data_IF_590028751372
#
_entry.id   IF_590028751372
#
_cell.length_a   1.000
_cell.length_b   1.000
_cell.length_c   1.000
_cell.angle_alpha   90.00
_cell.angle_beta   90.00
_cell.angle_gamma   90.00
#
_symmetry.space_group_name_H-M   'P 1'
#
loop_
_entity.id
_entity.type
_entity.pdbx_description
1 polymer ?
#
# COMPACT_ATOMS: atom_id res chain seq x y z
N UNK A 1 -12.94 -2.44 23.88
CA UNK A 1 -13.33 -1.29 22.89
C UNK A 1 -13.99 -2.01 20.99
N UNK A 2 -14.64 -1.85 20.48
CA UNK A 2 -15.13 -2.42 19.01
C UNK A 2 -14.27 -1.87 18.06
N UNK A 3 -13.27 -2.45 17.41
CA UNK A 3 -12.03 -2.59 16.51
C UNK A 3 -12.74 -1.28 15.13
N UNK A 4 -12.43 -0.34 14.90
CA UNK A 4 -12.49 0.78 14.28
C UNK A 4 -13.06 0.17 12.88
N UNK A 5 -14.23 0.25 12.31
CA UNK A 5 -14.61 -0.10 10.51
C UNK A 5 -13.67 0.81 9.98
N UNK A 6 -12.28 0.64 9.19
CA UNK A 6 -12.25 1.35 8.37
C UNK A 6 -12.17 1.63 6.44
N UNK A 7 -13.21 0.42 6.44
CA UNK A 7 -14.02 0.67 5.21
C UNK A 7 -14.56 1.29 4.83
N UNK A 8 -15.54 2.45 6.17
CA UNK A 8 -16.20 3.51 5.72
C UNK A 8 -15.52 4.75 5.59
N UNK A 9 -14.09 4.31 5.73
CA UNK A 9 -13.10 5.62 5.49
C UNK A 9 -12.53 5.43 4.18
N UNK A 10 -12.74 4.87 3.33
CA UNK A 10 -12.37 4.90 2.17
C UNK A 10 -13.52 5.39 0.36
N UNK A 11 -13.29 6.03 0.28
CA UNK A 11 -14.37 7.08 -0.37
C UNK A 11 -13.91 5.59 -2.34
N UNK A 12 -14.84 5.87 -3.01
CA UNK A 12 -15.16 4.75 -3.76
C UNK A 12 -15.40 5.97 -5.80
N UNK A 13 -14.32 7.01 -6.26
CA UNK A 13 -14.43 7.66 -7.19
C UNK A 13 -14.75 6.77 -8.67
N UNK A 14 -15.66 6.98 -9.21
CA UNK A 14 -16.03 6.61 -10.60
C UNK A 14 -15.49 7.07 -11.35
N UNK A 15 -15.07 5.97 -12.88
CA UNK A 15 -14.33 6.87 -14.14
C UNK A 15 -13.03 7.50 -13.71
N UNK A 16 -12.33 7.34 -12.35
CA UNK A 16 -10.99 8.17 -12.13
C UNK A 16 -10.13 6.90 -12.58
N UNK A 17 -8.59 7.48 -12.98
CA UNK A 17 -8.39 8.73 -14.11
C UNK A 17 -9.32 8.20 -15.16
N UNK A 18 -9.61 7.04 -15.71
CA UNK A 18 -10.16 7.07 -17.27
C UNK A 18 -11.94 6.59 -17.39
N UNK A 19 -12.96 6.61 -17.77
CA UNK A 19 -13.62 5.91 -17.54
C UNK A 19 -13.39 4.56 -17.51
N UNK A 20 -14.58 3.93 -16.87
CA UNK A 20 -14.25 2.14 -16.10
C UNK A 20 -13.88 1.62 -15.25
N UNK A 21 -12.80 3.15 -14.52
CA UNK A 21 -12.16 2.52 -13.35
C UNK A 21 -13.02 3.33 -12.18
N UNK A 22 -12.67 2.19 -11.09
CA UNK A 22 -13.44 2.68 -10.44
C UNK A 22 -12.40 2.77 -9.10
N UNK A 23 -11.50 4.29 -8.52
CA UNK A 23 -10.82 5.05 -7.96
C UNK A 23 -11.36 4.28 -6.75
N UNK A 24 -10.40 3.94 -5.68
CA UNK A 24 -10.44 3.67 -4.18
C UNK A 24 -9.73 4.94 -3.21
N UNK A 25 -10.05 5.91 -3.23
CA UNK A 25 -9.81 7.04 -2.45
C UNK A 25 -9.08 6.83 -0.84
N UNK A 26 -8.20 6.58 0.04
CA UNK A 26 -7.93 6.65 0.52
C UNK A 26 -7.87 7.94 1.43
N UNK A 27 -7.98 9.34 0.85
CA UNK A 27 -7.96 10.50 1.73
C UNK A 27 -8.68 10.42 2.91
N UNK A 28 -9.71 9.90 2.79
CA UNK A 28 -10.82 10.56 3.75
C UNK A 28 -10.14 9.33 4.97
N UNK A 29 -9.18 8.05 5.25
CA UNK A 29 -8.58 7.44 6.04
C UNK A 29 -7.52 8.25 6.89
N UNK A 30 -6.92 9.02 5.44
CA UNK A 30 -5.89 9.63 6.17
C UNK A 30 -6.34 11.41 6.91
N UNK A 31 -7.45 11.61 6.15
CA UNK A 31 -7.48 12.83 7.20
C UNK A 31 -8.34 12.50 8.44
N UNK A 32 -8.74 11.36 8.96
CA UNK A 32 -9.35 11.50 10.16
C UNK A 32 -7.65 10.54 10.83
N UNK A 33 -7.87 11.31 12.09
CA UNK A 33 -7.07 10.76 12.75
C UNK A 33 -6.91 9.68 13.68
N UNK A 34 -8.05 9.57 14.22
CA UNK A 34 -8.15 7.71 15.09
C UNK A 34 -8.47 6.68 13.69
N UNK A 35 -9.18 6.87 12.25
CA UNK A 35 -8.79 6.24 11.61
C UNK A 35 -6.95 5.87 11.13
N UNK A 36 -6.61 6.59 10.66
CA UNK A 36 -5.14 6.90 10.43
C UNK A 36 -4.29 6.07 11.28
N UNK A 37 -4.58 6.56 12.35
CA UNK A 37 -4.07 5.40 13.69
C UNK A 37 -4.08 4.31 13.87
N UNK A 38 -5.31 4.09 13.65
CA UNK A 38 -5.65 2.56 13.42
C UNK A 38 -5.09 2.03 12.43
N UNK A 39 -5.21 2.20 10.98
CA UNK A 39 -4.54 2.02 10.12
C UNK A 39 -3.30 1.58 10.25
N UNK A 40 -2.48 2.45 10.72
CA UNK A 40 -0.89 2.41 11.16
C UNK A 40 -0.44 1.29 12.17
N UNK A 41 -1.50 1.08 13.09
CA UNK A 41 -1.18 0.38 14.21
C UNK A 41 -2.01 -1.06 14.15
N UNK A 42 -2.40 -1.38 12.79
CA UNK A 42 -2.80 -2.64 11.77
C UNK A 42 -1.41 -3.39 11.37
N UNK A 43 -0.97 -2.38 10.63
CA UNK A 43 -0.24 -2.84 9.41
C UNK A 43 1.33 -2.67 10.84
N UNK A 44 0.82 -2.01 11.57
CA UNK A 44 2.49 -2.28 12.74
C UNK A 44 2.75 -3.55 13.08
N UNK A 45 1.20 -3.77 13.62
CA UNK A 45 1.09 -5.66 14.48
C UNK A 45 1.71 -6.68 13.76
N UNK A 46 1.80 -6.04 12.47
CA UNK A 46 1.51 -7.50 11.19
C UNK A 46 3.34 -7.83 10.86
N UNK A 47 3.77 -6.57 11.01
CA UNK A 47 5.25 -6.46 10.91
C UNK A 47 6.14 -6.65 11.73
N UNK A 48 5.27 -6.67 13.45
CA UNK A 48 6.30 -6.78 14.69
C UNK A 48 5.90 -8.49 14.41
N UNK A 49 5.04 -9.04 13.58
CA UNK A 49 4.60 -10.42 14.01
C UNK A 49 5.77 -11.20 13.01
N UNK A 50 6.02 -10.62 11.71
CA UNK A 50 7.06 -11.10 10.99
C UNK A 50 8.41 -10.53 11.42
N UNK A 51 8.72 -9.99 12.39
CA UNK A 51 9.93 -9.88 12.67
C UNK A 51 10.50 -8.47 11.47
N UNK A 52 9.62 -7.95 11.49
CA UNK A 52 10.34 -6.79 10.28
C UNK A 52 11.28 -5.70 10.78
N UNK A 53 13.09 -5.86 10.49
CA UNK A 53 13.82 -4.98 10.69
C UNK A 53 14.03 -3.56 9.97
N UNK A 54 13.22 -3.81 8.81
CA UNK A 54 13.38 -2.40 7.71
C UNK A 54 11.41 -2.48 6.91
N UNK A 55 11.44 -1.61 7.06
CA UNK A 55 10.23 -1.23 5.58
C UNK A 55 10.26 -0.71 4.68
N UNK A 56 10.18 -0.96 3.53
CA UNK A 56 9.97 -0.78 2.30
C UNK A 56 8.59 -0.42 1.45
N UNK A 57 8.77 0.97 0.77
CA UNK A 57 7.38 1.22 0.51
C UNK A 57 7.39 1.75 -0.77
N UNK A 58 6.37 1.58 -1.94
CA UNK A 58 6.24 2.44 -3.20
C UNK A 58 6.03 3.71 -3.05
N UNK A 59 6.67 3.82 -4.07
CA UNK A 59 6.30 5.87 -4.01
C UNK A 59 4.64 5.83 -4.94
N UNK A 60 3.69 6.64 -4.37
CA UNK A 60 3.83 7.43 -2.84
C UNK A 60 3.46 7.29 -2.21
N UNK A 61 2.17 6.33 -1.78
CA UNK A 61 1.05 5.92 -0.93
C UNK A 61 1.78 5.19 0.25
N UNK A 62 2.59 4.27 -0.32
CA UNK A 62 3.43 3.52 0.26
C UNK A 62 4.15 4.17 1.68
N UNK A 63 4.65 5.20 0.99
CA UNK A 63 5.49 6.43 1.87
C UNK A 63 4.55 6.53 3.30
N UNK A 64 3.33 6.80 2.89
CA UNK A 64 2.28 7.38 4.02
C UNK A 64 1.90 6.35 5.28
N UNK A 65 1.79 5.48 4.53
CA UNK A 65 1.54 4.11 5.78
C UNK A 65 3.16 3.19 6.54
N UNK A 66 4.16 3.14 5.74
CA UNK A 66 5.58 2.77 6.10
C UNK A 66 6.06 3.49 6.54
N UNK A 67 6.31 5.01 6.38
CA UNK A 67 6.98 6.00 7.65
C UNK A 67 6.83 5.84 8.74
N UNK A 68 5.43 5.94 8.96
CA UNK A 68 4.84 6.40 10.50
C UNK A 68 5.09 4.39 11.36
N UNK A 69 4.99 3.37 10.28
CA UNK A 69 5.00 2.24 11.41
C UNK A 69 6.43 2.22 11.27
N UNK A 70 7.34 2.26 10.50
CA UNK A 70 9.17 2.49 11.05
C UNK A 70 9.19 3.05 12.03
N UNK A 71 8.85 4.58 11.82
CA UNK A 71 9.02 5.03 13.21
C UNK A 71 8.53 4.68 14.66
N UNK A 72 7.44 4.42 14.62
CA UNK A 72 6.98 3.69 15.61
C UNK A 72 7.58 2.03 16.18
N UNK A 73 8.06 1.38 15.10
CA UNK A 73 8.93 0.55 15.83
C UNK A 73 10.15 0.56 15.74
N UNK A 74 10.93 1.95 15.44
CA UNK A 74 12.71 2.40 15.75
C UNK A 74 13.03 1.73 14.48
N UNK A 75 12.54 1.25 13.60
CA UNK A 75 13.55 0.89 12.40
C UNK A 75 13.46 1.53 11.04
N UNK A 76 14.25 1.49 10.28
CA UNK A 76 14.85 2.55 9.14
C UNK A 76 13.09 1.95 8.30
N UNK A 77 13.24 3.18 7.24
CA UNK A 77 12.38 3.21 5.79
C UNK A 77 13.03 3.39 4.76
N UNK A 78 12.63 2.33 3.65
CA UNK A 78 13.41 2.91 2.45
C UNK A 78 12.33 2.90 1.28
N UNK A 79 12.73 4.16 0.84
CA UNK A 79 11.76 4.48 -0.40
C UNK A 79 12.34 3.66 -1.47
N UNK A 80 10.93 3.13 -2.02
CA UNK A 80 11.31 2.60 -3.80
C UNK A 80 10.33 3.22 -4.59
N UNK A 81 11.36 3.82 -5.53
CA UNK A 81 10.86 4.64 -6.69
C UNK A 81 11.19 5.11 -8.02
N UNK A 82 10.23 5.36 -8.98
CA UNK A 82 10.87 5.56 -10.45
C UNK A 82 11.81 6.15 -10.73
N UNK A 83 12.22 5.68 -12.16
CA UNK A 83 13.82 5.94 -12.17
C UNK A 83 13.71 7.87 -11.93
N UNK A 84 15.47 8.06 -12.07
CA UNK A 84 15.85 9.64 -11.77
C UNK A 84 15.17 10.67 -10.43
N UNK A 85 14.49 9.57 -9.49
CA UNK A 85 14.31 9.88 -8.27
C UNK A 85 15.08 9.69 -7.17
N UNK A 86 15.79 9.21 -6.92
CA UNK A 86 17.20 8.81 -6.46
C UNK A 86 18.30 9.18 -6.50
N UNK A 87 18.99 10.02 -5.83
CA UNK A 87 20.11 10.62 -6.14
C UNK A 87 21.65 10.02 -6.29
N UNK A 88 21.63 9.13 -5.56
CA UNK A 88 22.62 8.11 -5.53
C UNK A 88 22.51 7.09 -6.54
N UNK A 89 23.35 5.72 -6.38
CA UNK A 89 23.82 4.80 -7.13
C UNK A 89 22.35 3.82 -6.50
N UNK A 90 21.51 3.23 -7.54
CA UNK A 90 20.74 2.43 -7.53
C UNK A 90 20.59 0.96 -7.76
N UNK A 91 20.20 -0.30 -7.56
CA UNK A 91 19.65 -1.27 -8.08
C UNK A 91 18.30 -0.86 -8.68
N UNK A 92 17.81 -1.33 -9.61
CA UNK A 92 16.28 -1.73 -10.77
C UNK A 92 16.14 -2.61 -11.02
N UNK A 93 14.68 -2.83 -10.85
CA UNK A 93 14.31 -4.19 -11.38
C UNK A 93 12.95 -3.30 -12.73
N UNK A 94 12.83 -4.16 -13.81
CA UNK A 94 11.79 -3.40 -14.67
C UNK A 94 10.43 -4.64 -14.52
N UNK A 95 9.27 -4.49 -14.49
CA UNK A 95 8.37 -5.10 -14.56
C UNK A 95 7.02 -5.09 -15.64
N UNK A 96 6.50 -5.77 -16.41
CA UNK A 96 5.62 -5.30 -17.44
C UNK A 96 4.25 -5.26 -16.69
N UNK A 97 3.54 -4.12 -17.67
CA UNK A 97 2.64 -3.96 -17.09
C UNK A 97 1.54 -4.44 -18.07
N UNK A 98 0.19 -4.10 -18.61
CA UNK A 98 -0.69 -4.64 -19.74
C UNK A 98 -0.41 -3.71 -21.03
N UNK A 99 -0.05 -2.87 -20.53
CA UNK A 99 0.45 -1.90 -21.43
C UNK A 99 1.76 -1.10 -21.06
N UNK A 100 2.77 -1.85 -21.55
CA UNK A 100 4.39 -1.13 -21.68
C UNK A 100 5.22 -1.53 -20.47
N UNK A 101 6.15 -1.29 -19.77
CA UNK A 101 6.86 -1.30 -18.81
C UNK A 101 7.21 -0.36 -17.43
N UNK A 102 7.20 -0.91 -16.71
CA UNK A 102 7.38 0.02 -15.36
C UNK A 102 8.81 -0.29 -14.99
N UNK A 103 9.37 0.96 -14.14
CA UNK A 103 10.87 0.40 -13.27
C UNK A 103 10.70 1.05 -11.67
N UNK A 104 11.38 0.28 -11.08
CA UNK A 104 11.52 0.29 -9.87
C UNK A 104 12.75 0.21 -9.29
N UNK A 105 13.41 1.36 -8.71
CA UNK A 105 14.69 1.53 -8.20
C UNK A 105 14.92 1.90 -6.87
N UNK A 106 16.23 1.17 -5.83
CA UNK A 106 16.32 1.89 -4.55
C UNK A 106 18.03 1.99 -4.60
N UNK A 107 17.87 2.56 -3.11
CA UNK A 107 19.71 3.00 -3.40
C UNK A 107 20.47 1.45 -2.92
N UNK A 108 21.60 1.60 -3.57
CA UNK A 108 22.07 0.24 -3.45
C UNK A 108 22.46 -0.29 -1.88
N UNK A 109 22.82 0.75 -1.17
CA UNK A 109 23.33 0.74 0.05
C UNK A 109 22.18 0.47 0.92
N UNK A 110 21.13 0.00 0.77
CA UNK A 110 19.61 0.73 1.62
C UNK A 110 18.87 -0.56 2.41
N UNK A 111 19.83 -1.81 2.19
CA UNK A 111 19.39 -3.15 2.23
C UNK A 111 20.52 -3.76 2.73
N UNK A 112 20.36 -4.59 3.95
CA UNK A 112 21.94 -5.38 4.34
C UNK A 112 21.40 -6.91 3.85
N UNK A 113 23.03 -7.64 3.47
CA UNK A 113 22.66 -8.80 3.49
C UNK A 113 21.78 -9.72 4.97
N UNK A 114 21.12 -10.43 4.69
CA UNK A 114 20.18 -11.12 5.43
C UNK A 114 19.62 -10.39 6.16
N UNK A 115 19.11 -9.17 5.85
CA UNK A 115 17.74 -7.89 7.05
C UNK A 115 16.75 -8.27 6.35
N UNK A 116 16.02 -8.28 7.07
CA UNK A 116 14.15 -8.98 7.62
C UNK A 116 13.38 -7.56 6.57
N UNK A 117 12.91 -7.22 5.49
CA UNK A 117 12.06 -6.42 4.63
C UNK A 117 10.84 -6.66 4.65
N UNK A 118 9.78 -5.63 5.50
CA UNK A 118 8.46 -5.88 5.15
C UNK A 118 7.92 -4.76 4.07
N UNK A 119 7.19 -5.17 3.19
CA UNK A 119 6.70 -4.36 2.11
C UNK A 119 5.36 -3.83 2.16
N UNK A 120 5.33 -2.29 2.09
CA UNK A 120 4.26 -1.53 2.77
C UNK A 120 3.20 -0.60 2.06
N UNK A 121 2.28 -1.09 1.50
CA UNK A 121 1.30 -0.12 0.53
C UNK A 121 0.25 0.15 0.73
N UNK A 122 -0.55 1.04 0.11
CA UNK A 122 -1.76 1.11 0.38
C UNK A 122 -2.72 0.14 -0.62
N UNK A 123 -1.97 -0.50 -1.23
CA UNK A 123 -3.00 -1.02 -2.98
C UNK A 123 -2.85 -2.00 -2.94
N UNK A 124 -3.07 -3.41 -3.01
CA UNK A 124 -2.56 -4.62 -3.62
C UNK A 124 -3.66 -4.59 -5.11
N UNK A 125 -3.01 -4.68 -6.43
CA UNK A 125 -3.73 -4.79 -7.52
C UNK A 125 -3.52 -6.56 -8.10
N UNK A 126 -2.42 -6.25 -9.18
CA UNK A 126 -1.67 -7.21 -9.66
C UNK A 126 -0.84 -7.37 -8.98
N UNK A 127 0.21 -6.82 -8.04
CA UNK A 127 1.07 -7.38 -7.38
C UNK A 127 2.18 -7.07 -8.42
N UNK A 128 2.68 -6.43 -9.42
CA UNK A 128 3.38 -6.63 -10.26
C UNK A 128 4.27 -5.24 -9.75
N UNK A 129 4.04 -4.45 -8.82
CA UNK A 129 5.05 -3.75 -8.31
C UNK A 129 5.72 -3.87 -6.93
N UNK A 130 4.86 -4.90 -6.58
CA UNK A 130 5.40 -5.61 -4.95
C UNK A 130 6.57 -6.68 -5.52
N UNK A 131 6.08 -7.28 -6.50
CA UNK A 131 7.49 -8.63 -7.36
C UNK A 131 8.46 -8.16 -7.72
N UNK A 132 8.29 -6.67 -8.10
CA UNK A 132 9.47 -5.76 -8.74
C UNK A 132 10.47 -5.42 -7.46
N UNK A 133 9.85 -4.76 -6.83
CA UNK A 133 10.30 -3.99 -4.64
C UNK A 133 10.74 -5.88 -4.39
N UNK A 134 10.35 -6.88 -4.37
CA UNK A 134 11.02 -7.82 -3.74
C UNK A 134 11.87 -8.22 -4.56
N UNK A 135 12.22 -8.21 -5.78
CA UNK A 135 13.51 -8.53 -6.74
C UNK A 135 14.55 -7.61 -6.41
N UNK A 136 14.57 -6.36 -6.14
CA UNK A 136 15.33 -5.77 -5.86
C UNK A 136 15.90 -5.79 -4.27
N UNK A 137 14.94 -6.25 -3.27
CA UNK A 137 15.52 -6.40 -2.30
C UNK A 137 16.56 -7.69 -2.23
N UNK A 138 15.93 -8.67 -3.18
CA UNK A 138 16.39 -10.23 -3.07
C UNK A 138 17.83 -9.64 -3.72
N UNK A 139 17.99 -8.65 -4.68
CA UNK A 139 19.73 -8.67 -5.34
C UNK A 139 20.48 -7.78 -4.66
N UNK A 140 19.86 -7.26 -3.48
CA UNK A 140 20.72 -6.95 -2.26
C UNK A 140 21.17 -7.53 -1.41
N UNK A 141 20.63 -9.20 -1.23
CA UNK A 141 20.54 -10.14 -0.62
C UNK A 141 20.00 -9.94 0.81
N UNK A 142 18.77 -9.22 0.92
CA UNK A 142 17.72 -8.59 1.89
C UNK A 142 16.79 -10.05 2.07
N UNK A 143 15.77 -10.08 3.02
CA UNK A 143 14.57 -11.52 3.32
C UNK A 143 13.77 -10.63 3.22
N UNK A 144 12.52 -10.97 2.32
CA UNK A 144 11.28 -10.19 2.41
C UNK A 144 10.12 -11.28 3.45
N UNK A 145 10.16 -10.83 4.39
CA UNK A 145 9.26 -11.54 5.41
C UNK A 145 8.04 -11.41 5.65
N UNK A 146 6.86 -10.43 4.72
CA UNK A 146 5.85 -10.21 4.41
C UNK A 146 5.56 -9.11 3.69
N UNK A 147 4.39 -8.48 3.05
CA UNK A 147 3.79 -7.52 2.48
C UNK A 147 2.37 -7.34 3.34
N UNK A 148 2.17 -5.76 3.58
CA UNK A 148 0.97 -5.28 3.98
C UNK A 148 0.40 -4.26 3.21
N UNK A 149 -1.21 -4.72 3.05
CA UNK A 149 -1.78 -3.54 2.72
C UNK A 149 -2.76 -3.02 3.37
N UNK A 150 -3.46 -2.09 2.66
CA UNK A 150 -4.66 -1.61 3.45
C UNK A 150 -6.01 -2.26 2.24
N UNK A 151 -5.74 -2.17 1.51
CA UNK A 151 -6.90 -2.46 0.37
C UNK A 151 -6.28 -3.73 -1.02
N UNK A 152 -6.82 -4.96 -0.46
CA UNK A 152 -6.61 -6.11 -1.79
C UNK A 152 -8.00 -5.30 -2.87
N UNK A 153 -7.50 -5.32 -4.08
CA UNK A 153 -8.15 -5.35 -5.13
C UNK A 153 -8.56 -7.16 -5.86
N UNK A 154 -10.05 -7.36 -5.26
CA UNK A 154 -10.47 -9.16 -5.90
C UNK A 154 -10.40 -8.94 -7.62
N UNK A 155 -10.33 -10.22 -8.09
CA UNK A 155 -10.00 -10.35 -9.21
C UNK A 155 -8.83 -9.85 -10.00
N UNK A 156 -8.09 -9.15 -9.38
CA UNK A 156 -6.65 -9.37 -10.21
C UNK A 156 -5.47 -9.71 -9.48
N UNK A 157 -6.12 -10.85 -8.79
CA UNK A 157 -5.00 -12.41 -8.36
C UNK A 157 -3.51 -11.48 -8.07
N UNK A 158 -3.25 -10.10 -7.31
CA UNK A 158 -2.52 -9.74 -6.64
C UNK A 158 -1.53 -10.79 -5.08
N UNK A 159 -3.02 -11.49 -4.73
CA UNK A 159 -2.77 -12.57 -3.35
C UNK A 159 -1.92 -14.13 -3.92
N UNK A 160 -2.33 -14.15 -5.10
CA UNK A 160 -2.00 -15.28 -5.52
C UNK A 160 -0.18 -14.97 -6.33
N UNK A 161 -0.26 -13.53 -6.88
CA UNK A 161 0.86 -13.61 -7.25
C UNK A 161 2.36 -13.51 -6.57
N UNK A 162 1.71 -13.07 -4.89
CA UNK A 162 2.54 -13.08 -3.60
C UNK A 162 2.07 -14.38 -2.80
N UNK A 163 1.95 -15.18 -3.27
CA UNK A 163 2.02 -16.40 -2.39
C UNK A 163 2.71 -17.44 -1.88
N UNK A 164 4.03 -16.88 -1.84
CA UNK A 164 5.31 -17.43 -1.55
C UNK A 164 5.63 -16.87 0.17
N UNK A 165 5.04 -15.36 0.09
CA UNK A 165 5.16 -14.38 1.55
C UNK A 165 3.66 -14.25 2.30
N UNK A 166 3.96 -14.37 3.71
CA UNK A 166 2.50 -13.57 4.28
C UNK A 166 2.09 -12.47 3.39
N UNK A 167 0.94 -12.44 3.40
CA UNK A 167 -0.01 -11.11 2.96
C UNK A 167 -1.12 -11.01 3.57
N UNK A 168 -1.04 -9.68 4.40
CA UNK A 168 -1.71 -8.79 5.14
C UNK A 168 -2.54 -7.85 4.28
N UNK A 169 -4.12 -7.74 4.55
CA UNK A 169 -4.97 -6.97 3.95
C UNK A 169 -6.11 -6.58 5.00
N UNK A 170 -6.35 -5.24 5.39
CA UNK A 170 -7.33 -5.36 6.42
C UNK A 170 -9.19 -4.86 6.03
N UNK A 171 -8.66 -5.05 4.27
CA UNK A 171 -10.16 -4.87 3.68
C UNK A 171 -9.51 -5.60 2.06
N UNK A 172 -10.79 -5.75 1.24
CA UNK A 172 -11.07 -6.43 -0.15
C UNK A 172 -12.18 -5.40 -0.66
N UNK A 173 -12.00 -5.30 -2.04
CA UNK A 173 -12.94 -4.42 -2.86
C UNK A 173 -13.05 -5.40 -3.98
N UNK A 174 -13.81 -5.00 -4.76
CA UNK A 174 -14.15 -5.74 -6.15
C UNK A 174 -13.68 -4.68 -6.98
N UNK A 175 -13.14 -5.18 -8.34
CA UNK A 175 -12.59 -4.28 -9.06
C UNK A 175 -13.94 -3.02 -9.94
N UNK A 176 -14.92 -4.16 -9.80
CA UNK A 176 -16.28 -3.36 -10.01
C UNK A 176 -17.34 -3.53 -9.76
N UNK A 177 -17.24 -2.93 -8.18
CA UNK A 177 -18.36 -2.99 -7.51
C UNK A 177 -18.68 -1.83 -7.10
N UNK A 178 -20.15 -1.38 -8.10
CA UNK A 178 -20.56 -0.10 -8.61
C UNK A 178 -21.71 -0.31 -7.35
N UNK A 179 -22.32 -1.26 -6.37
CA UNK A 179 -23.37 -0.58 -5.49
C UNK A 179 -23.26 -0.75 -4.20
N UNK A 180 -23.94 0.00 -3.60
CA UNK A 180 -23.54 0.90 -1.45
C UNK A 180 -22.72 1.98 -1.13
N UNK A 181 -21.82 2.09 -2.02
CA UNK A 181 -20.34 3.11 -1.61
C UNK A 181 -20.99 4.33 -1.61
N UNK A 182 -21.98 4.94 -2.92
CA UNK A 182 -22.66 6.65 -2.61
C UNK A 182 -23.58 6.70 -1.43
N UNK A 183 -24.27 5.72 -1.00
CA UNK A 183 -24.72 6.03 0.48
C UNK A 183 -24.00 6.06 1.45
N UNK A 184 -22.39 5.23 1.49
CA UNK A 184 -21.47 5.45 2.73
C UNK A 184 -20.58 6.72 2.08
N UNK A 185 -20.48 7.25 0.87
CA UNK A 185 -20.04 8.90 1.16
C UNK A 185 -20.77 9.45 1.08
N UNK A 186 -22.17 10.03 1.07
CA UNK A 186 -23.15 10.34 1.60
C UNK A 186 -22.93 10.62 3.06
N UNK A 187 -23.56 9.82 3.51
CA UNK A 187 -22.70 9.60 5.30
C UNK A 187 -22.04 10.23 5.87
N UNK A 188 -20.71 10.30 5.45
CA UNK A 188 -19.57 10.56 5.56
C UNK A 188 -19.65 11.77 5.27
N UNK A 189 -20.11 12.81 4.02
CA UNK A 189 -20.19 14.00 4.29
C UNK A 189 -21.25 14.58 4.64
N UNK A 190 -22.46 14.48 4.89
CA UNK A 190 -23.75 14.36 5.75
C UNK A 190 -22.92 14.46 6.92
N UNK A 191 -22.03 13.30 7.44
CA UNK A 191 -21.46 13.72 9.54
C UNK A 191 -20.55 14.91 9.62
N UNK A 192 -20.04 15.39 8.41
CA UNK A 192 -18.68 16.40 8.52
C UNK A 192 -19.81 17.82 8.02
N UNK A 193 -20.93 18.09 7.50
CA UNK A 193 -21.49 19.64 7.17
C UNK A 193 -21.39 19.52 5.92
N UNK A 194 -21.36 19.26 5.18
CA UNK A 194 -21.24 19.14 3.92
C UNK A 194 -22.83 18.39 3.36
N UNK A 195 -22.97 20.07 3.15
CA UNK A 195 -24.53 19.80 1.87
C UNK A 195 -24.49 19.75 0.55
N UNK A 196 -24.46 18.66 -0.16
CA UNK A 196 -24.27 18.59 -1.77
C UNK A 196 -25.82 18.87 -2.04
N UNK A 197 -26.06 19.98 -1.92
CA UNK A 197 -27.11 20.66 -2.72
C UNK A 197 -25.98 21.88 -3.94
N UNK A 198 -25.27 21.59 -4.88
CA UNK A 198 -25.46 22.05 -6.03
C UNK A 198 -24.96 20.97 -7.43
#
# INVERSE_FOLDING_TARGET
MSELDLTKYIASVPDFPKPGILFRDITPLMQDGPAFREAVSRLETFARQQGAELIAGPESRGFIFGCPVAYNMGIGFVPVRKPGKLPRKTISCKYDLEYGSNELHMHADSVKKGQKVLIIDDLLATGGTVKATIDIIHQMGGEVVGCAFLIELLGLNGKEALKEYPVYTFMTRGVNEKRNEKEAFWIFLKKRGVDGSQ
#
